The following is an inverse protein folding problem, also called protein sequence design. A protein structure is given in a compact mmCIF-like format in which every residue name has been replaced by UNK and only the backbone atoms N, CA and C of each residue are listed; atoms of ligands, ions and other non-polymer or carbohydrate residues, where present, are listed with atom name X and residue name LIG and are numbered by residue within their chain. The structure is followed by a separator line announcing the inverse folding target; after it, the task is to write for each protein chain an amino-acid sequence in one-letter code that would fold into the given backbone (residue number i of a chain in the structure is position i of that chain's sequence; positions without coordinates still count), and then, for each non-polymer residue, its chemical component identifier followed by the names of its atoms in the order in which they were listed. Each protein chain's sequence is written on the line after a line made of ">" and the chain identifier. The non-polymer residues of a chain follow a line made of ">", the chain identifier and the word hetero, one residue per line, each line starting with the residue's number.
data_IF_567991210553
#
_entry.id   IF_567991210553
#
_cell.length_a   1.000
_cell.length_b   1.000
_cell.length_c   1.000
_cell.angle_alpha   90.00
_cell.angle_beta   90.00
_cell.angle_gamma   90.00
#
_symmetry.space_group_name_H-M   'P 1'
#
loop_
_entity.id
_entity.type
_entity.pdbx_description
1 polymer ?
#
# COMPACT_ATOMS: atom_id res chain seq x y z
N UNK A 1 26.60 25.81 11.08
CA UNK A 1 25.93 25.79 12.13
C UNK A 1 25.51 25.04 13.32
N UNK A 2 25.54 24.96 14.19
CA UNK A 2 25.56 24.03 15.98
C UNK A 2 24.15 23.90 16.16
N UNK A 3 23.74 22.39 17.17
CA UNK A 3 22.41 22.27 17.17
C UNK A 3 21.88 23.59 17.78
N UNK A 4 22.86 24.00 19.04
CA UNK A 4 22.40 25.71 19.70
C UNK A 4 21.74 26.71 19.08
N UNK A 5 22.36 26.57 18.16
CA UNK A 5 22.41 27.83 17.09
C UNK A 5 20.64 28.00 16.77
N UNK A 6 20.82 26.77 16.26
CA UNK A 6 19.27 26.05 15.20
C UNK A 6 18.17 25.98 16.04
N UNK A 7 18.50 25.26 17.57
CA UNK A 7 17.58 25.48 18.47
C UNK A 7 16.87 26.78 18.43
N UNK A 8 17.82 27.77 18.90
CA UNK A 8 17.63 29.10 19.78
C UNK A 8 16.98 29.73 18.14
N UNK A 9 17.42 29.71 16.88
CA UNK A 9 16.89 30.16 15.65
C UNK A 9 14.81 29.94 15.67
N UNK A 10 14.66 28.39 15.87
CA UNK A 10 13.19 28.35 16.20
C UNK A 10 12.36 28.79 17.22
N UNK A 11 13.53 28.53 18.84
CA UNK A 11 12.73 29.34 19.61
C UNK A 11 12.24 30.54 19.56
N UNK A 12 12.73 31.24 18.48
CA UNK A 12 12.74 33.17 18.17
C UNK A 12 11.67 32.61 17.43
N UNK A 13 11.55 32.11 16.46
CA UNK A 13 10.66 31.89 15.34
C UNK A 13 9.05 31.19 15.97
N UNK A 14 8.92 30.86 16.73
CA UNK A 14 8.41 30.14 17.77
C UNK A 14 7.62 30.99 18.74
N UNK A 15 8.18 31.92 19.17
CA UNK A 15 8.10 32.87 20.40
C UNK A 15 8.06 32.21 22.09
N UNK A 16 9.25 30.87 22.16
CA UNK A 16 9.05 30.61 22.82
C UNK A 16 10.61 30.86 23.73
N UNK A 17 10.44 30.84 25.55
CA UNK A 17 11.55 30.85 26.10
C UNK A 17 11.77 29.37 26.18
N UNK A 18 12.79 29.11 27.26
CA UNK A 18 13.43 27.88 27.99
C UNK A 18 12.26 27.39 28.69
N UNK A 19 11.66 27.55 29.47
CA UNK A 19 10.58 27.63 30.46
C UNK A 19 9.53 26.77 29.35
N UNK A 20 8.90 27.36 28.68
CA UNK A 20 7.84 27.17 27.71
C UNK A 20 7.99 26.06 27.12
N UNK A 21 9.50 26.15 25.99
CA UNK A 21 9.64 25.02 25.67
C UNK A 21 10.03 23.78 26.59
N UNK A 22 10.53 23.55 27.69
CA UNK A 22 10.86 22.47 28.48
C UNK A 22 9.24 21.90 28.74
N UNK A 23 8.31 23.06 28.94
CA UNK A 23 7.09 22.50 29.20
C UNK A 23 6.32 21.57 28.29
N UNK A 24 6.05 22.94 27.19
CA UNK A 24 5.83 21.92 26.19
C UNK A 24 5.93 20.32 24.89
N UNK A 25 7.29 20.71 25.66
CA UNK A 25 8.55 19.31 25.16
C UNK A 25 8.41 18.20 26.36
N UNK A 26 7.83 18.40 27.27
CA UNK A 26 8.08 16.99 28.16
C UNK A 26 9.58 17.29 28.57
N UNK A 27 10.82 18.25 28.36
CA UNK A 27 11.77 18.07 28.77
C UNK A 27 12.65 19.38 29.73
N UNK A 28 13.11 18.44 30.73
CA UNK A 28 13.68 19.92 32.00
C UNK A 28 14.31 20.65 31.39
N UNK A 29 14.20 21.85 31.79
CA UNK A 29 14.44 23.54 31.48
C UNK A 29 16.41 23.51 31.29
N UNK A 30 16.80 22.72 32.40
CA UNK A 30 18.33 22.59 32.61
C UNK A 30 19.03 22.17 31.34
N UNK A 31 18.25 20.92 31.22
CA UNK A 31 18.63 20.13 29.81
C UNK A 31 19.04 21.05 28.54
N UNK A 32 17.22 22.11 28.45
CA UNK A 32 17.66 22.96 27.33
C UNK A 32 18.32 23.70 27.60
N UNK A 33 18.73 24.23 28.22
CA UNK A 33 19.67 25.36 28.75
C UNK A 33 21.11 24.86 28.74
N UNK A 34 21.36 23.28 28.91
CA UNK A 34 22.82 22.97 28.49
C UNK A 34 22.99 22.63 26.63
N UNK A 35 21.94 22.73 26.46
CA UNK A 35 21.86 22.58 24.61
C UNK A 35 22.16 23.72 24.47
N UNK A 36 21.50 24.58 25.10
CA UNK A 36 21.87 26.22 24.10
C UNK A 36 23.29 27.20 24.86
N UNK A 37 23.90 26.62 25.70
CA UNK A 37 25.00 26.57 26.28
C UNK A 37 25.90 26.41 25.43
N UNK A 38 25.78 24.93 24.30
CA UNK A 38 26.44 24.32 24.11
C UNK A 38 27.91 23.55 24.99
N UNK A 39 27.25 23.31 25.83
CA UNK A 39 27.45 21.83 27.12
C UNK A 39 27.34 20.85 26.96
N UNK A 40 25.72 20.70 25.96
CA UNK A 40 25.94 19.29 25.54
C UNK A 40 25.65 19.32 23.85
N UNK A 41 26.82 19.19 23.20
CA UNK A 41 26.35 19.49 22.12
C UNK A 41 26.00 18.23 21.06
N UNK A 42 25.47 16.65 21.99
CA UNK A 42 25.33 15.55 21.39
C UNK A 42 24.23 15.08 22.33
N UNK A 43 23.02 16.02 22.26
CA UNK A 43 22.12 15.76 23.44
C UNK A 43 21.37 14.25 22.94
N UNK A 44 20.36 13.37 23.82
CA UNK A 44 20.29 12.45 23.82
C UNK A 44 19.18 11.97 22.75
N UNK A 45 19.21 11.01 21.95
CA UNK A 45 17.97 11.23 20.66
C UNK A 45 16.66 11.36 21.11
N UNK A 46 15.98 10.80 22.36
CA UNK A 46 14.94 11.05 22.57
C UNK A 46 14.07 12.70 23.53
N UNK A 47 15.87 13.32 23.90
CA UNK A 47 15.58 14.32 24.54
C UNK A 47 15.31 15.63 22.90
N UNK A 48 16.02 15.25 21.70
CA UNK A 48 15.75 16.01 20.50
C UNK A 48 14.30 15.89 20.06
N UNK A 49 14.24 14.53 19.83
CA UNK A 49 12.93 14.04 19.57
C UNK A 49 11.52 15.06 19.55
N UNK A 50 11.55 14.73 21.59
CA UNK A 50 10.60 15.56 21.98
C UNK A 50 10.54 17.44 21.55
N UNK A 51 11.88 17.64 21.78
CA UNK A 51 12.17 19.24 21.52
C UNK A 51 11.75 19.43 20.11
N UNK A 52 12.27 18.43 18.89
CA UNK A 52 11.82 18.57 17.54
C UNK A 52 10.64 18.75 17.57
N UNK A 53 9.82 17.86 18.04
CA UNK A 53 7.89 17.74 17.47
C UNK A 53 7.58 18.54 18.44
N UNK A 54 7.66 19.52 19.21
CA UNK A 54 7.44 20.80 19.47
C UNK A 54 7.40 22.28 18.62
N UNK A 55 8.64 21.94 17.97
CA UNK A 55 9.40 22.97 17.16
C UNK A 55 8.64 22.76 15.63
N UNK A 56 7.72 21.31 15.43
CA UNK A 56 7.54 21.22 14.27
C UNK A 56 8.69 20.96 13.26
N UNK A 57 9.98 20.52 13.27
CA UNK A 57 11.15 20.44 13.15
C UNK A 57 11.17 18.77 13.19
N UNK A 58 12.03 18.33 11.75
CA UNK A 58 13.03 17.20 11.86
C UNK A 58 13.92 16.93 12.96
N UNK A 59 13.97 16.05 14.01
CA UNK A 59 15.27 15.60 14.76
C UNK A 59 16.64 15.74 14.39
N UNK A 60 16.78 14.93 12.83
CA UNK A 60 17.59 15.16 12.26
C UNK A 60 18.36 16.18 11.74
N UNK A 61 17.23 17.43 11.11
CA UNK A 61 17.09 18.50 10.65
C UNK A 61 18.05 19.38 12.22
N UNK A 62 17.22 19.27 13.23
CA UNK A 62 17.98 20.28 14.72
C UNK A 62 19.20 19.52 14.99
N UNK A 63 19.26 18.37 14.55
CA UNK A 63 20.76 17.87 14.61
C UNK A 63 22.08 17.91 14.36
N UNK A 64 22.20 17.73 13.00
CA UNK A 64 22.66 18.12 12.01
C UNK A 64 22.34 18.93 11.32
N UNK A 65 21.17 19.64 10.66
CA UNK A 65 21.15 21.01 9.45
C UNK A 65 20.62 19.75 8.67
N UNK A 66 20.89 20.37 6.99
CA UNK A 66 20.09 20.07 5.98
C UNK A 66 18.54 20.37 5.88
N UNK A 67 17.94 20.31 4.96
CA UNK A 67 16.76 20.80 4.17
C UNK A 67 15.75 20.29 5.95
N UNK A 68 14.90 20.98 5.88
CA UNK A 68 14.06 20.96 6.86
C UNK A 68 13.12 19.87 6.12
N UNK A 69 13.17 18.46 6.41
CA UNK A 69 11.93 17.53 5.84
C UNK A 69 10.80 17.29 6.26
N UNK A 70 10.53 18.51 7.49
CA UNK A 70 9.38 18.30 8.27
C UNK A 70 8.44 19.24 7.55
N UNK A 71 8.66 20.24 7.15
CA UNK A 71 7.77 21.31 6.10
C UNK A 71 6.98 20.65 4.88
N UNK A 72 7.25 19.00 4.27
CA UNK A 72 5.92 18.82 3.34
C UNK A 72 5.81 17.35 3.51
N UNK A 73 5.10 17.15 4.67
CA UNK A 73 4.45 16.00 5.07
C UNK A 73 2.73 16.41 5.27
N UNK A 74 2.37 16.59 4.34
CA UNK A 74 1.03 15.91 4.56
C UNK A 74 0.38 14.80 5.20
N UNK A 75 -0.17 14.57 6.41
CA UNK A 75 -0.10 13.52 7.60
C UNK A 75 -1.01 12.60 6.97
N UNK A 76 -1.27 12.37 6.12
CA UNK A 76 -1.35 10.97 4.77
C UNK A 76 -0.56 10.58 4.19
N UNK A 77 1.13 10.92 4.34
CA UNK A 77 1.80 10.78 3.54
C UNK A 77 3.08 9.57 4.61
N UNK A 78 2.57 8.55 4.21
CA UNK A 78 4.10 7.61 5.12
C UNK A 78 5.22 7.22 4.16
N UNK A 79 6.48 7.65 4.56
CA UNK A 79 7.60 6.82 4.30
C UNK A 79 7.66 5.28 4.14
N UNK A 80 7.16 5.14 3.28
CA UNK A 80 7.14 3.96 2.25
C UNK A 80 8.58 3.50 2.19
N UNK A 81 9.01 2.40 3.09
CA UNK A 81 10.15 1.50 2.21
C UNK A 81 10.40 0.92 0.46
N UNK A 82 10.64 1.19 0.25
CA UNK A 82 11.50 0.61 -1.62
C UNK A 82 10.75 -0.68 -1.17
N UNK A 83 10.60 -1.60 -2.24
CA UNK A 83 10.29 -2.93 -2.03
C UNK A 83 11.95 -3.23 -2.28
N UNK A 84 12.46 -4.60 -1.32
CA UNK A 84 13.29 -5.54 -2.04
C UNK A 84 13.83 -6.10 -2.94
N UNK A 85 12.34 -6.31 -3.52
CA UNK A 85 12.53 -7.19 -4.77
C UNK A 85 11.49 -7.03 -5.42
N UNK A 86 11.12 -6.99 -7.15
CA UNK A 86 10.36 -6.21 -7.94
C UNK A 86 9.92 -7.82 -8.64
N UNK A 87 8.65 -8.38 -8.84
CA UNK A 87 8.49 -9.42 -9.91
C UNK A 87 8.35 -8.74 -11.17
N UNK A 88 7.58 -9.10 -12.04
CA UNK A 88 7.48 -8.79 -13.47
C UNK A 88 6.52 -10.06 -13.96
N UNK A 89 5.08 -9.63 -13.73
CA UNK A 89 4.13 -10.41 -14.87
C UNK A 89 3.15 -9.75 -15.91
N UNK A 90 2.69 -10.74 -16.74
CA UNK A 90 1.99 -10.25 -18.12
C UNK A 90 0.38 -9.59 -18.28
N UNK A 91 -0.02 -8.71 -18.52
CA UNK A 91 -1.09 -8.60 -18.43
C UNK A 91 -1.73 -9.17 -19.76
N UNK A 92 -2.99 -10.19 -19.42
CA UNK A 92 -3.55 -10.98 -20.29
C UNK A 92 -4.54 -10.94 -20.33
N UNK A 93 -5.82 -11.17 -21.38
CA UNK A 93 -7.42 -11.03 -21.41
C UNK A 93 -7.96 -12.07 -20.56
N UNK A 94 -9.41 -11.39 -20.64
CA UNK A 94 -10.14 -12.39 -19.85
C UNK A 94 -10.82 -13.93 -20.41
N UNK A 95 -10.33 -14.00 -21.84
CA UNK A 95 -10.46 -15.00 -21.97
C UNK A 95 -8.92 -16.19 -22.14
N UNK A 96 -7.86 -15.47 -21.73
CA UNK A 96 -6.89 -16.28 -21.93
C UNK A 96 -6.90 -16.56 -20.40
N UNK A 97 -7.58 -15.86 -19.57
CA UNK A 97 -7.44 -16.26 -18.18
C UNK A 97 -8.61 -17.45 -18.18
N UNK A 98 -9.21 -17.77 -18.74
CA UNK A 98 -10.07 -18.90 -18.95
C UNK A 98 -9.89 -19.92 -19.24
N UNK A 99 -8.41 -19.58 -20.35
CA UNK A 99 -8.04 -21.12 -21.05
C UNK A 99 -6.87 -21.30 -19.97
N UNK A 100 -6.35 -20.78 -18.87
CA UNK A 100 -5.27 -20.83 -18.19
C UNK A 100 -4.94 -22.03 -17.55
N UNK A 101 -6.08 -23.09 -17.26
CA UNK A 101 -6.18 -24.46 -16.59
C UNK A 101 -5.50 -25.56 -17.39
N UNK A 102 -5.98 -25.61 -18.91
CA UNK A 102 -5.90 -26.17 -20.07
C UNK A 102 -4.66 -26.50 -20.52
N UNK A 103 -3.09 -25.76 -20.13
CA UNK A 103 -2.19 -25.41 -20.56
C UNK A 103 -1.29 -24.04 -20.50
N UNK A 104 -0.55 -24.06 -19.42
CA UNK A 104 -0.02 -22.09 -19.72
C UNK A 104 1.44 -22.86 -20.49
N UNK A 105 1.10 -22.79 -21.86
CA UNK A 105 1.74 -22.42 -23.05
C UNK A 105 1.98 -20.89 -22.73
N UNK A 106 2.66 -20.33 -21.98
CA UNK A 106 2.17 -18.48 -22.67
C UNK A 106 3.60 -18.53 -23.40
N UNK A 107 3.22 -19.01 -24.81
CA UNK A 107 3.65 -18.81 -25.80
C UNK A 107 3.84 -17.47 -27.00
N UNK A 108 2.61 -16.65 -26.38
CA UNK A 108 2.51 -15.12 -26.91
C UNK A 108 3.08 -14.16 -25.33
N UNK A 109 3.83 -14.50 -24.34
CA UNK A 109 4.03 -13.41 -23.47
C UNK A 109 4.59 -12.31 -24.33
N UNK A 110 5.26 -12.45 -25.10
CA UNK A 110 6.08 -11.68 -25.66
C UNK A 110 5.58 -10.05 -26.75
N UNK A 111 4.36 -10.35 -26.53
CA UNK A 111 3.62 -9.04 -27.15
C UNK A 111 2.47 -8.52 -26.11
N UNK A 112 2.73 -8.86 -24.52
CA UNK A 112 1.66 -8.38 -23.39
C UNK A 112 2.57 -7.73 -23.07
N UNK A 113 1.58 -6.37 -22.45
CA UNK A 113 2.22 -5.73 -21.67
C UNK A 113 2.46 -6.13 -19.74
N UNK A 114 3.62 -6.10 -19.66
CA UNK A 114 4.43 -6.55 -18.91
C UNK A 114 3.98 -5.00 -17.46
N UNK A 115 3.56 -6.03 -16.39
CA UNK A 115 3.79 -4.69 -15.23
C UNK A 115 4.99 -5.40 -13.93
N UNK A 116 5.02 -4.54 -12.97
CA UNK A 116 5.84 -4.62 -11.65
C UNK A 116 4.89 -4.88 -10.73
N UNK A 117 5.16 -5.65 -9.60
CA UNK A 117 5.01 -5.75 -8.22
C UNK A 117 5.58 -6.51 -7.14
N UNK A 118 5.51 -5.96 -6.18
CA UNK A 118 6.67 -6.23 -5.04
C UNK A 118 6.31 -7.54 -4.08
N UNK A 119 4.76 -8.31 -4.62
CA UNK A 119 3.89 -9.28 -4.30
C UNK A 119 4.24 -10.24 -5.12
N UNK A 120 4.77 -11.48 -4.77
CA UNK A 120 5.38 -13.00 -5.20
C UNK A 120 3.93 -13.54 -5.89
N UNK A 121 3.99 -13.33 -7.09
CA UNK A 121 2.09 -14.09 -7.37
C UNK A 121 2.84 -15.88 -8.07
N UNK A 122 3.82 -16.57 -7.83
CA UNK A 122 4.42 -17.32 -7.89
C UNK A 122 4.77 -17.32 -9.96
N UNK A 123 5.23 -18.39 -10.51
CA UNK A 123 5.59 -18.33 -11.83
C UNK A 123 4.85 -17.82 -13.25
N UNK A 124 3.76 -18.33 -12.56
CA UNK A 124 2.23 -18.35 -13.54
C UNK A 124 1.71 -16.98 -13.24
N UNK A 125 1.84 -16.60 -12.28
CA UNK A 125 1.29 -15.28 -12.07
C UNK A 125 0.84 -13.89 -13.33
N UNK A 126 -0.12 -13.58 -12.99
CA UNK A 126 -0.86 -12.55 -14.45
C UNK A 126 -1.49 -11.57 -13.91
N UNK A 127 -1.52 -9.78 -15.01
CA UNK A 127 -2.34 -8.95 -14.30
C UNK A 127 -3.41 -9.16 -15.10
N UNK A 128 -4.91 -9.16 -14.69
CA UNK A 128 -6.26 -8.60 -15.19
C UNK A 128 -6.73 -7.30 -15.00
N UNK A 129 -7.00 -6.71 -16.26
CA UNK A 129 -8.07 -5.42 -15.97
C UNK A 129 -9.32 -5.70 -15.54
N UNK A 130 -9.62 -5.41 -14.56
CA UNK A 130 -11.49 -5.47 -14.01
C UNK A 130 -12.03 -4.96 -15.08
N UNK A 131 -13.19 -5.83 -15.65
CA UNK A 131 -14.52 -5.18 -16.50
C UNK A 131 -15.40 -4.87 -15.88
N UNK A 132 -16.37 -4.27 -15.79
CA UNK A 132 -17.28 -3.83 -15.91
C UNK A 132 -17.20 -3.38 -13.88
N UNK A 133 -18.83 -3.25 -13.47
CA UNK A 133 -19.00 -2.85 -12.06
C UNK A 133 -19.42 -3.66 -10.95
N UNK A 134 -19.25 -4.81 -11.34
CA UNK A 134 -20.00 -5.87 -9.98
C UNK A 134 -19.16 -5.75 -8.58
N UNK A 135 -17.36 -5.58 -9.00
CA UNK A 135 -16.82 -5.36 -8.16
C UNK A 135 -16.50 -3.71 -7.57
N UNK A 136 -17.43 -2.80 -7.63
CA UNK A 136 -17.16 -1.49 -7.28
C UNK A 136 -17.95 -1.27 -5.85
N UNK A 137 -17.61 -0.86 -5.14
CA UNK A 137 -17.72 -0.64 -3.77
C UNK A 137 -18.54 0.73 -3.33
N UNK A 138 -19.31 1.68 -2.69
CA UNK A 138 -18.77 2.99 -2.13
C UNK A 138 -18.16 2.80 -0.07
N UNK A 139 -18.38 1.26 0.00
CA UNK A 139 -17.85 1.47 1.23
C UNK A 139 -16.80 0.12 1.37
N UNK A 140 -15.59 0.14 1.82
CA UNK A 140 -14.63 -0.77 2.05
C UNK A 140 -13.88 -1.01 0.23
N UNK A 141 -13.08 -1.80 0.46
CA UNK A 141 -12.54 -1.96 -0.82
C UNK A 141 -13.39 -2.08 -2.00
N UNK A 142 -12.70 -1.59 -2.86
CA UNK A 142 -13.36 -1.66 -4.21
C UNK A 142 -12.47 -1.32 -5.46
N UNK A 143 -13.30 -2.30 -6.54
CA UNK A 143 -12.33 -2.51 -7.85
C UNK A 143 -12.98 -2.01 -9.31
N UNK A 144 -12.84 -0.70 -9.05
CA UNK A 144 -13.72 -0.58 -10.31
C UNK A 144 -13.06 -0.53 -11.86
N UNK A 145 -13.90 -0.13 -13.22
CA UNK A 145 -13.58 -1.26 -13.92
C UNK A 145 -12.35 -0.14 -14.43
N UNK A 146 -11.87 -1.07 -15.28
CA UNK A 146 -9.68 -0.78 -15.25
C UNK A 146 -8.99 -1.24 -14.51
N UNK A 147 -8.91 -1.24 -13.13
CA UNK A 147 -8.38 -1.76 -12.08
C UNK A 147 -7.40 -2.48 -13.06
N UNK A 148 -6.20 -2.73 -12.25
CA UNK A 148 -5.15 -3.95 -12.43
C UNK A 148 -5.27 -4.70 -11.17
N UNK A 149 -5.60 -6.28 -11.27
CA UNK A 149 -5.67 -7.29 -10.59
C UNK A 149 -4.56 -8.39 -10.68
N UNK A 150 -3.93 -8.16 -9.77
CA UNK A 150 -2.45 -9.38 -10.02
C UNK A 150 -3.07 -11.07 -9.67
N UNK A 151 -3.04 -11.89 -10.83
CA UNK A 151 -3.59 -13.17 -10.14
C UNK A 151 -2.63 -14.27 -9.87
N UNK A 152 -2.67 -14.59 -8.86
CA UNK A 152 -1.52 -15.76 -8.26
C UNK A 152 -2.08 -17.28 -8.63
N UNK A 153 -2.21 -17.71 -9.67
CA UNK A 153 -3.00 -19.64 -9.71
C UNK A 153 -2.70 -20.52 -9.20
N UNK A 154 -1.22 -21.05 -8.56
CA UNK A 154 -1.17 -21.58 -7.49
C UNK A 154 -1.09 -20.78 -6.21
N UNK A 155 -2.08 -20.05 -5.80
CA UNK A 155 -1.98 -19.51 -4.23
C UNK A 155 -3.72 -20.52 -4.11
N UNK A 156 -3.60 -21.11 -3.41
CA UNK A 156 -5.15 -21.72 -2.41
C UNK A 156 -6.00 -20.31 -2.23
N UNK A 157 -7.03 -20.37 -2.32
CA UNK A 157 -8.18 -19.19 -1.85
C UNK A 157 -8.73 -19.66 -0.47
N UNK A 158 -8.74 -18.92 0.76
CA UNK A 158 -8.87 -18.69 1.47
C UNK A 158 -10.72 -17.82 1.55
N UNK A 159 -11.58 -18.45 2.88
CA UNK A 159 -12.60 -17.49 2.63
C UNK A 159 -12.41 -15.70 3.05
N UNK A 160 -13.07 -14.50 2.62
CA UNK A 160 -13.02 -13.35 2.21
C UNK A 160 -12.33 -12.38 1.65
N UNK A 161 -11.18 -13.58 0.72
CA UNK A 161 -9.87 -13.06 -0.17
C UNK A 161 -10.84 -12.95 -1.97
N UNK A 162 -9.96 -12.44 -2.54
CA UNK A 162 -10.69 -11.79 -3.83
C UNK A 162 -10.26 -12.97 -5.10
N UNK A 163 -10.75 -13.35 -5.46
CA UNK A 163 -10.65 -14.56 -6.99
C UNK A 163 -11.16 -14.55 -7.76
N UNK A 164 -10.15 -15.29 -9.04
CA UNK A 164 -10.73 -14.91 -10.62
C UNK A 164 -11.78 -16.51 -10.44
N UNK A 165 -12.44 -16.86 -10.90
CA UNK A 165 -13.61 -18.19 -10.98
C UNK A 165 -13.58 -18.19 -11.72
N UNK A 166 -13.70 -18.99 -12.83
CA UNK A 166 -14.20 -19.72 -14.42
C UNK A 166 -15.37 -20.71 -14.55
N UNK A 167 -16.54 -20.77 -15.41
CA UNK A 167 -17.43 -21.87 -15.38
C UNK A 167 -16.71 -22.72 -16.19
N UNK A 168 -16.90 -24.27 -16.29
CA UNK A 168 -15.81 -25.58 -16.71
C UNK A 168 -16.41 -25.15 -17.91
N UNK A 169 -17.83 -24.73 -18.33
CA UNK A 169 -18.26 -25.55 -19.63
C UNK A 169 -17.92 -24.14 -20.69
N UNK A 170 -17.91 -23.17 -20.08
CA UNK A 170 -17.80 -21.88 -21.20
C UNK A 170 -16.37 -21.16 -21.37
N UNK A 171 -15.28 -21.42 -20.29
CA UNK A 171 -13.80 -20.94 -19.95
C UNK A 171 -14.43 -19.57 -19.73
N UNK A 172 -15.68 -18.81 -19.14
CA UNK A 172 -16.12 -17.51 -18.92
C UNK A 172 -15.49 -17.50 -17.65
N UNK A 173 -15.10 -16.76 -17.91
CA UNK A 173 -14.20 -16.49 -16.05
C UNK A 173 -14.95 -14.88 -15.40
N UNK A 174 -14.69 -14.65 -14.11
CA UNK A 174 -15.56 -14.04 -13.37
C UNK A 174 -14.27 -13.28 -11.88
N UNK A 175 -14.35 -12.32 -11.32
CA UNK A 175 -13.76 -11.63 -10.58
C UNK A 175 -14.66 -11.47 -9.50
N UNK A 176 -14.56 -12.21 -8.14
CA UNK A 176 -15.09 -11.76 -6.89
C UNK A 176 -14.85 -12.59 -5.74
N UNK A 177 -15.08 -11.81 -4.51
CA UNK A 177 -15.20 -12.60 -3.12
C UNK A 177 -15.23 -13.67 -3.19
N UNK A 178 -14.12 -14.67 -2.47
CA UNK A 178 -14.51 -16.17 -2.17
C UNK A 178 -15.19 -15.84 -0.46
N UNK A 179 -15.97 -16.89 -0.48
CA UNK A 179 -16.89 -16.63 0.85
C UNK A 179 -17.34 -18.37 0.73
N UNK A 180 -17.18 -18.73 2.06
CA UNK A 180 -17.15 -20.36 2.65
C UNK A 180 -18.01 -19.45 3.83
N UNK A 181 -19.68 -20.63 3.50
CA UNK A 181 -20.70 -19.70 5.16
C UNK A 181 -21.10 -21.37 4.88
N UNK A 182 -21.91 -21.81 6.37
CA UNK A 182 -22.18 -23.02 6.63
C UNK A 182 -21.73 -24.33 6.07
N UNK A 183 -20.39 -24.82 4.81
CA UNK A 183 -19.56 -25.29 4.39
C UNK A 183 -19.74 -25.27 2.97
N UNK A 184 -21.03 -23.96 2.73
CA UNK A 184 -21.26 -23.85 0.89
C UNK A 184 -20.28 -22.86 0.70
N UNK A 185 -19.93 -22.64 -0.59
CA UNK A 185 -18.55 -21.80 -1.60
C UNK A 185 -19.41 -20.65 -1.92
N UNK A 186 -19.25 -19.35 -2.12
CA UNK A 186 -20.08 -18.34 -2.93
C UNK A 186 -18.90 -17.52 -3.52
N UNK A 187 -19.20 -17.18 -4.94
CA UNK A 187 -18.81 -16.18 -5.23
C UNK A 187 -19.62 -15.00 -5.20
N UNK A 188 -18.75 -14.00 -4.33
CA UNK A 188 -19.78 -12.60 -3.95
C UNK A 188 -18.85 -11.77 -4.88
N UNK A 189 -19.72 -10.51 -5.07
CA UNK A 189 -19.81 -9.12 -5.85
C UNK A 189 -19.52 -8.29 -4.34
N UNK A 190 -18.64 -7.52 -4.85
CA UNK A 190 -18.91 -6.04 -4.01
C UNK A 190 -19.85 -5.21 -4.12
N UNK A 191 -20.38 -5.08 -5.10
CA UNK A 191 -21.48 -4.38 -5.59
C UNK A 191 -22.63 -4.88 -5.60
N UNK A 192 -23.59 -4.57 -4.15
CA UNK A 192 -24.78 -5.10 -3.73
C UNK A 192 -26.19 -5.77 -5.21
N UNK A 193 -26.00 -4.52 -6.29
CA UNK A 193 -26.55 -4.76 -7.59
C UNK A 193 -26.52 -6.30 -7.79
N UNK A 194 -25.72 -6.80 -7.98
CA UNK A 194 -25.07 -7.95 -8.74
C UNK A 194 -25.52 -9.38 -7.62
N UNK A 195 -26.13 -10.47 -7.86
CA UNK A 195 -26.43 -11.77 -6.93
C UNK A 195 -25.13 -12.40 -6.82
N UNK A 196 -25.31 -12.89 -5.52
CA UNK A 196 -24.29 -14.20 -5.25
C UNK A 196 -24.66 -15.29 -5.74
N UNK A 197 -23.73 -15.52 -6.40
CA UNK A 197 -23.39 -16.84 -6.65
C UNK A 197 -22.93 -18.26 -6.20
N UNK A 198 -23.73 -19.14 -5.72
CA UNK A 198 -22.90 -20.29 -4.99
C UNK A 198 -22.10 -21.19 -6.20
N UNK A 199 -21.10 -21.56 -5.41
CA UNK A 199 -20.41 -22.03 -5.90
C UNK A 199 -20.20 -23.89 -6.12
N UNK A 200 -20.78 -24.31 -7.16
CA UNK A 200 -20.78 -25.86 -7.26
C UNK A 200 -19.72 -26.08 -8.26
N UNK A 201 -19.77 -27.15 -8.85
CA UNK A 201 -19.10 -28.34 -9.35
C UNK A 201 -18.79 -27.67 -10.83
N UNK A 202 -19.96 -26.54 -11.05
CA UNK A 202 -19.57 -26.06 -12.58
C UNK A 202 -18.53 -24.93 -12.65
N UNK A 203 -18.69 -24.62 -11.49
CA UNK A 203 -17.02 -23.68 -11.13
C UNK A 203 -15.62 -24.06 -10.70
N UNK A 204 -14.56 -23.69 -10.97
CA UNK A 204 -13.35 -23.56 -11.46
C UNK A 204 -12.01 -22.36 -10.97
N UNK A 205 -11.64 -22.43 -10.03
CA UNK A 205 -10.81 -21.40 -9.25
C UNK A 205 -9.55 -21.35 -10.10
N UNK A 206 -9.48 -20.08 -10.92
CA UNK A 206 -8.31 -19.87 -11.62
C UNK A 206 -7.10 -19.96 -10.87
N UNK A 207 -7.32 -18.63 -9.99
CA UNK A 207 -6.52 -18.27 -9.03
C UNK A 207 -6.77 -17.20 -7.48
N UNK A 208 -5.85 -17.23 -6.60
CA UNK A 208 -5.97 -15.84 -5.85
C UNK A 208 -5.51 -14.45 -6.32
N UNK A 209 -6.16 -13.46 -6.04
CA UNK A 209 -5.69 -12.24 -6.54
C UNK A 209 -4.90 -11.47 -4.95
N UNK A 210 -3.72 -11.40 -5.58
CA UNK A 210 -2.70 -10.81 -4.16
C UNK A 210 -2.22 -9.78 -4.61
N UNK A 211 -2.44 -9.15 -4.88
CA UNK A 211 -2.24 -7.91 -5.82
C UNK A 211 -3.22 -6.66 -6.50
N UNK A 212 -3.01 -5.32 -6.64
CA UNK A 212 -3.81 -4.45 -7.33
C UNK A 212 -3.28 -2.93 -7.89
N UNK A 213 -3.76 -2.44 -8.75
CA UNK A 213 -3.53 -1.12 -8.79
C UNK A 213 -4.13 -0.56 -9.42
N UNK A 214 -3.88 0.87 -9.68
CA UNK A 214 -5.07 1.58 -10.48
C UNK A 214 -4.03 1.65 -11.97
N UNK A 215 -4.85 1.93 -13.02
CA UNK A 215 -4.15 2.25 -14.27
C UNK A 215 -3.69 3.60 -14.92
N UNK A 216 -2.50 3.63 -15.12
CA UNK A 216 -1.79 4.44 -15.75
C UNK A 216 -2.47 5.82 -16.15
N UNK A 217 -3.45 4.95 -17.25
CA UNK A 217 -4.38 6.22 -17.78
C UNK A 217 -5.17 7.06 -17.01
N UNK A 218 -5.07 6.51 -15.28
CA UNK A 218 -6.15 7.71 -14.82
C UNK A 218 -5.35 8.84 -14.37
N UNK A 219 -4.31 8.87 -14.89
CA UNK A 219 -3.19 10.06 -14.92
C UNK A 219 -3.30 11.06 -15.82
N UNK A 220 -4.09 10.80 -16.68
CA UNK A 220 -3.35 11.55 -17.79
C UNK A 220 -4.66 12.56 -18.45
#
# INVERSE_FOLDING_TARGET
>A
MYIAERLRSKMIEHGLNESELGRRSDVPQPTINRILSGESASPRRPTVEKIARTLKVSPNWLMFGGPDESKSFDSNVELALQPSRSFSYPEISWVQAGAVSEAMELRNVSSCEMHTSDVWAGENGFWLKVMGPSMTSPVGPSFPEGFLILVAPQFDAHSGQFVVAKLTDSNEATFKQFIRDSGVFYLKPLNPSFPTIPMDDAWELVGTVVDGKMPKSIFR
#
